data_IF_153627644211
#
_entry.id   IF_153627644211
#
_cell.length_a   1.000
_cell.length_b   1.000
_cell.length_c   1.000
_cell.angle_alpha   90.00
_cell.angle_beta   90.00
_cell.angle_gamma   90.00
#
_symmetry.space_group_name_H-M   'P 1'
#
loop_
_entity.id
_entity.type
_entity.pdbx_description
1 polymer ?
#
# COMPACT_ATOMS: atom_id res chain seq x y z
N UNK A 1 28.79 37.85 -11.28
CA UNK A 1 28.79 36.13 -10.14
C UNK A 1 27.68 36.60 -9.11
N UNK A 2 26.58 36.46 -9.39
CA UNK A 2 25.66 36.48 -8.00
C UNK A 2 25.45 35.18 -7.22
N UNK A 3 26.66 35.24 -6.33
CA UNK A 3 26.05 33.98 -5.38
C UNK A 3 25.02 34.10 -4.51
N UNK A 4 23.97 33.14 -5.22
CA UNK A 4 22.22 32.75 -4.91
C UNK A 4 22.74 32.36 -3.31
N UNK A 5 22.46 32.95 -2.09
CA UNK A 5 22.18 32.41 -0.99
C UNK A 5 21.32 31.50 -1.03
N UNK A 6 21.44 30.36 -1.17
CA UNK A 6 20.80 29.40 -0.63
C UNK A 6 20.33 29.45 0.59
N UNK A 7 19.31 29.95 1.11
CA UNK A 7 19.28 30.56 2.56
C UNK A 7 18.42 28.94 3.45
N UNK A 8 18.91 28.65 3.46
CA UNK A 8 19.48 27.64 5.00
C UNK A 8 17.86 27.84 5.61
N UNK A 9 16.70 27.19 5.15
CA UNK A 9 15.21 27.33 5.10
C UNK A 9 15.51 26.61 7.15
N UNK A 10 14.65 27.27 8.03
CA UNK A 10 14.96 26.56 8.92
C UNK A 10 14.35 24.90 9.21
N UNK A 11 14.63 24.48 10.20
CA UNK A 11 14.15 22.88 9.82
C UNK A 11 13.05 23.20 10.70
N UNK A 12 11.46 23.04 9.92
CA UNK A 12 10.35 23.11 10.12
C UNK A 12 9.37 24.15 9.16
N UNK A 13 10.06 24.79 8.35
CA UNK A 13 8.87 25.91 7.41
C UNK A 13 8.76 24.81 6.17
N UNK A 14 9.18 23.17 5.82
CA UNK A 14 9.03 22.48 5.25
C UNK A 14 7.50 22.07 5.70
N UNK A 15 7.42 21.87 6.82
CA UNK A 15 6.57 21.07 7.33
C UNK A 15 5.99 21.64 7.61
N UNK A 16 5.46 23.00 7.81
CA UNK A 16 4.56 23.88 8.17
C UNK A 16 4.03 24.27 6.61
N UNK A 17 4.48 24.19 5.48
CA UNK A 17 4.25 23.94 3.99
C UNK A 17 3.10 22.99 3.79
N UNK A 18 3.89 21.46 4.14
CA UNK A 18 3.55 20.53 4.23
C UNK A 18 1.88 20.41 4.77
N UNK A 19 1.76 21.15 6.26
CA UNK A 19 0.31 20.80 7.09
C UNK A 19 -0.66 21.60 6.06
N UNK A 20 -0.38 22.97 5.54
CA UNK A 20 -1.16 23.80 4.90
C UNK A 20 -1.38 22.78 3.06
N UNK A 21 -0.62 22.35 3.05
CA UNK A 21 -1.24 21.55 1.94
C UNK A 21 -1.82 20.55 1.88
N UNK A 22 -1.91 19.47 3.28
CA UNK A 22 -2.24 18.64 3.29
C UNK A 22 -3.63 19.21 4.01
N UNK A 23 -4.37 20.34 4.63
CA UNK A 23 -5.36 21.05 4.55
C UNK A 23 -6.09 21.04 3.50
N UNK A 24 -5.34 21.57 2.21
CA UNK A 24 -6.21 22.04 1.12
C UNK A 24 -6.85 20.28 0.30
N UNK A 25 -5.63 19.39 0.97
CA UNK A 25 -6.06 17.64 -0.06
C UNK A 25 -7.60 17.63 0.99
N UNK A 26 -7.29 17.66 2.26
CA UNK A 26 -8.66 17.19 2.80
C UNK A 26 -10.17 18.05 2.84
N UNK A 27 -9.66 19.41 2.63
CA UNK A 27 -10.79 19.94 2.11
C UNK A 27 -11.36 19.56 0.72
N UNK A 28 -10.95 19.18 -0.47
CA UNK A 28 -10.95 18.47 -1.65
C UNK A 28 -11.68 18.85 -2.26
N UNK A 29 -13.24 18.72 -1.74
CA UNK A 29 -14.60 18.79 -1.93
C UNK A 29 -14.59 20.27 -2.45
N UNK A 30 -13.76 21.46 -1.76
CA UNK A 30 -14.09 22.92 -1.79
C UNK A 30 -13.29 23.12 -2.78
N UNK A 31 -12.03 22.47 -3.34
CA UNK A 31 -11.02 23.41 -4.08
C UNK A 31 -11.30 22.67 -5.66
N UNK A 32 -10.62 23.40 -6.10
CA UNK A 32 -10.56 22.86 -8.06
C UNK A 32 -9.51 21.69 -7.82
N UNK A 33 -10.02 20.92 -9.44
CA UNK A 33 -9.08 19.56 -9.21
C UNK A 33 -7.86 20.04 -9.68
N UNK A 34 -7.53 20.95 -10.07
CA UNK A 34 -6.28 21.19 -10.53
C UNK A 34 -5.45 21.19 -9.55
N UNK A 35 -5.99 22.04 -8.25
CA UNK A 35 -5.07 22.83 -7.66
C UNK A 35 -4.72 21.33 -6.14
N UNK A 36 -5.93 20.54 -6.38
CA UNK A 36 -5.68 19.04 -5.82
C UNK A 36 -5.00 18.27 -6.22
N UNK A 37 -4.67 18.09 -7.90
CA UNK A 37 -3.30 17.41 -8.84
C UNK A 37 -2.34 17.50 -8.44
N UNK A 38 -1.92 19.32 -8.21
CA UNK A 38 -0.49 20.23 -8.28
C UNK A 38 -0.12 19.60 -6.82
N UNK A 39 -1.10 19.93 -5.49
CA UNK A 39 -0.53 19.00 -3.97
C UNK A 39 -0.24 18.03 -3.91
N UNK A 40 -0.78 17.01 -4.79
CA UNK A 40 -0.96 15.63 -4.07
C UNK A 40 0.57 15.14 -4.93
N UNK A 41 0.37 15.89 -6.19
CA UNK A 41 2.30 15.61 -6.78
C UNK A 41 3.09 16.03 -5.79
N UNK A 42 3.12 16.72 -4.67
CA UNK A 42 4.78 17.56 -4.21
C UNK A 42 4.50 16.66 -2.91
N UNK A 43 3.22 16.36 -2.20
CA UNK A 43 3.66 16.21 -0.51
C UNK A 43 4.12 14.76 -0.51
N UNK A 44 4.22 13.64 -0.86
CA UNK A 44 5.06 12.68 -1.16
C UNK A 44 6.19 13.36 -1.05
N UNK A 45 6.75 13.19 -2.29
CA UNK A 45 8.41 13.85 -2.52
C UNK A 45 9.08 14.86 -1.53
N UNK A 46 7.96 15.82 -1.05
CA UNK A 46 8.90 16.63 0.20
C UNK A 46 8.50 15.88 1.30
N UNK A 47 8.08 15.21 1.94
CA UNK A 47 8.39 14.49 3.10
C UNK A 47 9.44 13.34 2.81
N UNK A 48 8.97 12.46 1.60
CA UNK A 48 10.43 11.60 1.35
C UNK A 48 11.74 12.12 1.73
N UNK A 49 11.87 14.02 1.48
CA UNK A 49 12.94 14.53 1.27
C UNK A 49 13.25 14.92 2.35
N UNK A 50 12.37 15.37 3.53
CA UNK A 50 12.55 15.77 4.71
C UNK A 50 12.74 14.38 5.85
N UNK A 51 12.64 12.99 5.29
CA UNK A 51 13.06 11.41 5.87
C UNK A 51 14.53 11.28 5.88
N UNK A 52 14.94 11.78 4.61
CA UNK A 52 16.42 12.25 3.95
C UNK A 52 17.05 12.81 4.65
N UNK A 53 17.40 14.04 5.09
CA UNK A 53 16.94 15.10 5.04
C UNK A 53 17.93 15.14 6.97
N UNK A 54 16.73 14.26 7.55
CA UNK A 54 16.63 14.29 9.02
C UNK A 54 17.51 13.05 9.55
N UNK A 55 18.09 12.17 8.11
CA UNK A 55 18.35 10.54 8.53
C UNK A 55 17.53 9.60 9.26
N UNK A 56 15.86 9.70 9.31
CA UNK A 56 15.28 8.89 9.77
C UNK A 56 15.21 8.23 8.29
N UNK A 57 15.19 8.25 6.93
CA UNK A 57 14.85 7.21 6.24
C UNK A 57 15.39 5.92 6.36
N UNK A 58 17.30 5.88 6.71
CA UNK A 58 16.95 4.74 6.64
C UNK A 58 17.04 3.99 8.33
N UNK A 59 16.26 4.35 8.96
CA UNK A 59 16.04 4.02 10.25
C UNK A 59 14.53 3.57 10.45
N UNK A 60 13.83 3.96 9.42
CA UNK A 60 12.62 3.06 9.38
C UNK A 60 12.77 1.69 8.79
N UNK A 61 11.35 1.04 9.35
CA UNK A 61 11.17 -0.67 9.42
C UNK A 61 11.42 -0.57 7.69
N UNK A 62 11.48 -1.51 6.65
CA UNK A 62 11.77 -2.08 5.45
C UNK A 62 10.10 -1.79 4.93
N UNK A 63 9.09 -2.08 5.68
CA UNK A 63 8.13 -1.65 5.12
C UNK A 63 7.69 -0.82 5.17
N UNK A 64 8.19 0.25 5.74
CA UNK A 64 7.68 1.60 6.08
C UNK A 64 8.11 2.47 4.34
N UNK A 65 9.68 2.09 4.12
CA UNK A 65 9.86 2.05 2.89
C UNK A 65 8.72 2.15 1.75
N UNK A 66 8.17 0.53 2.02
CA UNK A 66 7.63 0.21 1.08
C UNK A 66 6.26 1.32 1.20
N UNK A 67 5.84 1.46 2.02
CA UNK A 67 4.81 2.40 2.41
C UNK A 67 4.79 3.57 1.64
N UNK A 68 6.06 4.11 2.34
CA UNK A 68 6.52 5.80 1.59
C UNK A 68 6.22 5.89 -0.08
N UNK A 69 7.35 4.41 -0.46
CA UNK A 69 7.46 4.57 -2.15
C UNK A 69 5.94 4.29 -2.43
N UNK A 70 4.86 3.38 -2.18
CA UNK A 70 3.55 3.68 -2.34
C UNK A 70 2.99 5.04 -2.52
N UNK A 71 3.09 5.99 -1.67
CA UNK A 71 2.76 7.14 -1.49
C UNK A 71 3.52 8.28 -2.39
N UNK A 72 4.82 7.76 -2.86
CA UNK A 72 5.19 8.71 -3.98
C UNK A 72 4.37 8.38 -5.36
N UNK A 73 3.91 6.84 -5.65
CA UNK A 73 3.27 7.01 -7.00
C UNK A 73 1.77 6.82 -7.01
N UNK A 74 1.25 7.36 -5.26
CA UNK A 74 0.25 7.72 -5.52
C UNK A 74 -0.19 9.29 -5.74
N UNK A 75 0.73 9.83 -5.19
CA UNK A 75 0.96 11.26 -5.39
C UNK A 75 0.83 11.80 -6.77
N UNK A 76 1.80 10.61 -7.77
CA UNK A 76 1.98 10.82 -9.01
C UNK A 76 0.80 10.56 -9.95
N UNK A 77 0.60 9.29 -9.25
CA UNK A 77 -1.39 8.91 -10.37
C UNK A 77 -2.39 9.94 -9.41
N UNK A 78 -2.56 10.52 -8.54
CA UNK A 78 -3.26 11.64 -8.55
C UNK A 78 -3.24 12.89 -9.00
N UNK A 79 -1.76 13.33 -8.88
CA UNK A 79 -1.63 14.19 -9.97
C UNK A 79 -1.64 14.45 -11.65
N UNK A 80 -1.53 13.25 -12.18
CA UNK A 80 -1.58 12.92 -13.28
C UNK A 80 -3.46 12.13 -13.71
N UNK A 81 -3.94 12.46 -12.79
CA UNK A 81 -5.44 11.37 -13.31
C UNK A 81 -6.07 12.56 -13.76
N UNK A 82 -7.36 11.95 -14.74
CA UNK A 82 -8.40 13.41 -15.27
C UNK A 82 -9.26 13.61 -14.41
N UNK A 83 -9.94 12.50 -13.41
CA UNK A 83 -10.84 12.82 -12.61
C UNK A 83 -10.50 12.28 -10.83
N UNK A 84 -11.08 13.11 -9.90
CA UNK A 84 -10.67 12.39 -8.90
C UNK A 84 -10.80 11.22 -8.27
N UNK A 85 -10.09 10.19 -7.77
CA UNK A 85 -10.24 9.41 -6.92
C UNK A 85 -10.08 9.23 -5.44
N UNK A 86 -11.17 9.53 -4.93
CA UNK A 86 -11.45 9.95 -3.48
C UNK A 86 -10.64 8.52 -2.50
N UNK A 87 -10.88 7.75 -2.93
CA UNK A 87 -9.95 6.36 -2.21
C UNK A 87 -8.63 6.71 -1.65
N UNK A 88 -7.83 6.81 -3.20
CA UNK A 88 -6.29 6.84 -3.52
C UNK A 88 -6.03 7.66 -3.19
N UNK A 89 -6.91 9.42 -2.46
CA UNK A 89 -6.52 10.41 -2.39
C UNK A 89 -6.53 10.26 -1.05
N UNK A 90 -7.46 9.85 -0.23
CA UNK A 90 -7.95 9.68 1.14
C UNK A 90 -6.33 8.81 1.85
N UNK A 91 -5.82 7.83 1.16
CA UNK A 91 -4.91 6.98 1.40
C UNK A 91 -3.34 7.59 1.62
N UNK A 92 -3.61 8.29 0.46
CA UNK A 92 -2.30 9.19 0.39
C UNK A 92 -2.25 10.30 1.17
N UNK A 93 -3.25 10.84 1.90
CA UNK A 93 -3.10 11.75 3.01
C UNK A 93 -2.91 11.41 4.39
N UNK A 94 -3.39 10.13 4.37
CA UNK A 94 -3.00 9.36 5.25
C UNK A 94 -1.43 9.04 5.97
N UNK A 95 -1.16 8.48 4.66
CA UNK A 95 0.12 8.10 4.75
C UNK A 95 1.45 8.86 4.62
N UNK A 96 1.06 9.91 4.02
CA UNK A 96 1.83 11.08 3.87
C UNK A 96 1.52 11.71 5.56
N UNK A 97 0.47 12.43 5.96
CA UNK A 97 0.39 12.39 7.39
C UNK A 97 0.93 11.61 8.82
N UNK A 98 1.33 10.39 8.73
CA UNK A 98 2.38 9.65 9.04
C UNK A 98 3.55 9.89 8.77
N UNK A 99 3.97 9.63 8.39
CA UNK A 99 5.27 10.14 7.40
C UNK A 99 5.56 11.55 8.09
N UNK A 100 4.89 12.59 7.93
CA UNK A 100 5.57 13.75 8.47
C UNK A 100 5.06 14.27 10.18
N UNK A 101 4.47 12.91 10.85
CA UNK A 101 4.45 12.68 12.42
C UNK A 101 5.70 12.60 12.59
N UNK A 102 6.63 11.26 12.06
CA UNK A 102 7.84 10.50 12.24
C UNK A 102 8.82 11.68 11.98
N UNK A 103 8.76 12.38 10.75
CA UNK A 103 9.55 13.97 10.71
C UNK A 103 9.34 14.45 12.29
N UNK A 104 8.46 15.20 12.63
CA UNK A 104 8.21 15.97 14.11
C UNK A 104 8.69 15.40 15.25
N UNK A 105 8.40 13.94 15.26
CA UNK A 105 8.50 13.07 16.01
C UNK A 105 10.12 13.19 16.74
N UNK A 106 11.23 13.73 17.32
CA UNK A 106 10.44 13.91 19.07
C UNK A 106 10.43 15.60 19.15
N UNK A 107 9.86 16.29 18.72
CA UNK A 107 10.49 17.38 19.15
C UNK A 107 8.82 18.75 19.00
N UNK A 108 7.80 17.78 18.52
CA UNK A 108 6.08 18.23 18.57
C UNK A 108 5.89 17.08 19.33
N UNK A 109 4.69 17.50 19.63
CA UNK A 109 3.69 16.60 20.36
C UNK A 109 2.25 16.62 19.36
N UNK A 110 2.21 17.76 18.49
CA UNK A 110 1.16 18.17 17.55
C UNK A 110 0.84 17.10 16.90
N UNK A 111 -0.21 16.51 17.16
CA UNK A 111 -0.73 15.28 16.39
C UNK A 111 -1.40 16.01 14.78
N UNK A 112 -0.89 15.07 13.75
CA UNK A 112 -1.21 14.73 12.51
C UNK A 112 -2.62 14.54 12.47
N UNK A 113 -3.82 15.21 12.27
CA UNK A 113 -5.61 14.38 12.65
C UNK A 113 -5.50 13.62 10.97
N UNK A 114 -4.65 13.84 9.98
CA UNK A 114 -5.19 12.97 8.76
C UNK A 114 -4.09 11.94 9.34
N UNK A 115 -3.39 11.67 10.15
CA UNK A 115 -2.71 10.22 10.52
C UNK A 115 -3.45 9.08 11.07
N UNK A 116 -3.73 8.00 10.19
CA UNK A 116 -4.00 6.81 10.95
C UNK A 116 -3.45 6.78 12.14
N UNK A 117 -4.42 6.74 13.57
CA UNK A 117 -3.58 5.81 14.43
C UNK A 117 -3.82 4.43 14.48
N UNK A 118 -2.21 4.23 14.74
CA UNK A 118 -2.01 2.59 14.90
C UNK A 118 -1.68 2.08 13.36
N UNK A 119 -1.05 2.87 12.23
CA UNK A 119 -0.40 2.55 10.78
C UNK A 119 0.90 1.47 11.54
N UNK A 120 1.41 2.36 12.69
CA UNK A 120 2.53 1.47 12.92
C UNK A 120 2.46 -0.06 13.22
N UNK A 121 1.67 0.10 13.84
CA UNK A 121 0.41 -1.69 14.49
C UNK A 121 0.23 -2.37 13.25
N UNK A 122 -0.17 -1.49 12.40
CA UNK A 122 -0.67 -2.22 11.55
C UNK A 122 0.46 -3.04 10.56
N UNK A 123 1.39 -2.02 10.48
CA UNK A 123 2.90 -2.52 9.85
C UNK A 123 3.14 -3.57 10.04
N UNK A 124 3.55 -3.86 12.03
CA UNK A 124 3.82 -5.03 12.27
C UNK A 124 2.85 -6.15 12.54
N UNK A 125 1.88 -5.87 12.35
CA UNK A 125 0.76 -7.22 12.23
C UNK A 125 0.76 -7.74 10.50
N UNK A 126 0.90 -6.80 10.14
CA UNK A 126 1.59 -7.25 8.42
C UNK A 126 2.48 -8.20 8.13
N UNK A 127 3.51 -7.53 8.42
CA UNK A 127 4.57 -8.70 9.16
C UNK A 127 4.49 -9.93 9.27
N UNK A 128 3.47 -10.04 10.96
CA UNK A 128 3.06 -11.55 11.19
C UNK A 128 2.05 -11.93 10.06
N UNK A 129 0.99 -11.23 9.18
CA UNK A 129 0.31 -12.12 8.05
C UNK A 129 1.04 -12.49 7.00
N UNK A 130 1.95 -12.09 6.79
CA UNK A 130 3.58 -12.31 5.72
C UNK A 130 3.87 -13.42 6.10
N UNK A 131 4.50 -13.92 7.65
CA UNK A 131 4.78 -15.05 7.74
C UNK A 131 3.86 -15.83 7.68
N UNK A 132 2.88 -16.01 8.15
CA UNK A 132 2.16 -16.82 8.06
C UNK A 132 1.37 -17.36 6.51
N UNK A 133 1.05 -16.06 5.90
CA UNK A 133 0.95 -16.67 4.64
C UNK A 133 2.30 -17.00 3.92
N UNK A 134 3.49 -16.79 3.83
CA UNK A 134 4.63 -17.54 3.32
C UNK A 134 4.50 -19.03 3.37
N UNK A 135 3.76 -19.06 4.43
CA UNK A 135 4.25 -21.02 5.16
C UNK A 135 3.15 -21.95 4.50
N UNK A 136 2.20 -21.20 3.97
CA UNK A 136 0.80 -21.84 3.64
C UNK A 136 1.62 -22.71 2.02
N UNK A 137 0.76 -23.49 2.18
CA UNK A 137 1.14 -24.37 0.64
C UNK A 137 0.65 -23.48 -0.64
N UNK A 138 0.74 -23.62 -1.92
CA UNK A 138 0.35 -22.27 -3.02
C UNK A 138 -1.09 -22.54 -3.06
N UNK A 139 -1.58 -24.20 -2.96
CA UNK A 139 -2.96 -24.10 -2.90
C UNK A 139 -3.62 -23.06 -1.88
N UNK A 140 -3.65 -23.63 -0.64
CA UNK A 140 -4.07 -22.77 0.03
C UNK A 140 -3.71 -20.86 0.00
N UNK A 141 -2.49 -20.90 -0.24
CA UNK A 141 -2.33 -19.49 -0.84
C UNK A 141 -3.43 -19.10 -2.63
N UNK A 142 -3.73 -19.74 -3.10
CA UNK A 142 -4.47 -19.54 -3.92
C UNK A 142 -5.96 -19.12 -3.84
N UNK A 143 -6.26 -20.46 -2.65
CA UNK A 143 -7.49 -19.93 -1.64
C UNK A 143 -7.90 -18.84 -1.03
N UNK A 144 -6.84 -18.72 -0.58
CA UNK A 144 -7.12 -17.34 0.83
C UNK A 144 -6.91 -15.82 -0.39
N UNK A 145 -6.32 -15.80 -1.39
CA UNK A 145 -6.59 -14.69 -2.38
C UNK A 145 -7.77 -14.81 -2.95
N UNK A 146 -8.27 -15.95 -3.45
CA UNK A 146 -9.91 -16.23 -3.98
C UNK A 146 -10.58 -15.69 -3.06
N UNK A 147 -10.78 -16.14 -2.23
CA UNK A 147 -11.69 -15.46 -0.81
C UNK A 147 -11.56 -13.87 -0.38
N UNK A 148 -10.60 -13.36 -0.25
CA UNK A 148 -10.23 -12.05 -0.32
C UNK A 148 -10.62 -11.29 -1.29
N UNK A 149 -10.75 -11.78 -2.80
CA UNK A 149 -11.60 -11.08 -3.77
C UNK A 149 -12.93 -10.83 -3.60
N UNK A 150 -13.79 -9.67 -3.89
CA UNK A 150 -14.92 -8.92 -3.50
C UNK A 150 -15.77 -9.97 -4.65
N UNK A 151 -16.65 -10.12 -4.04
CA UNK A 151 -17.67 -11.15 -4.94
C UNK A 151 -18.02 -10.12 -5.70
N UNK A 152 -18.03 -10.26 -7.30
CA UNK A 152 -18.70 -9.92 -8.32
C UNK A 152 -20.27 -9.59 -8.39
N UNK A 153 -20.78 -8.84 -8.12
CA UNK A 153 -22.18 -7.96 -8.05
C UNK A 153 -22.73 -8.71 -8.72
N UNK A 154 -24.42 -9.88 -8.27
CA UNK A 154 -24.60 -10.73 -8.18
C UNK A 154 -25.47 -10.25 -9.60
N UNK A 155 -26.25 -10.41 -10.02
CA UNK A 155 -27.43 -9.93 -10.76
C UNK A 155 -28.60 -10.02 -9.68
N UNK A 156 -29.52 -9.15 -9.97
CA UNK A 156 -30.86 -9.15 -9.08
C UNK A 156 -31.20 -10.35 -8.43
N UNK A 157 -31.66 -11.67 -8.88
CA UNK A 157 -31.67 -12.30 -8.25
C UNK A 157 -30.93 -13.50 -7.65
N UNK A 158 -29.65 -13.34 -7.39
CA UNK A 158 -28.77 -14.06 -6.94
C UNK A 158 -28.55 -13.45 -5.33
N UNK A 159 -29.27 -12.20 -5.24
CA UNK A 159 -28.73 -11.34 -4.09
C UNK A 159 -29.31 -12.37 -2.73
N UNK A 160 -30.65 -13.06 -2.43
CA UNK A 160 -30.84 -14.04 -1.38
C UNK A 160 -30.00 -14.70 -1.72
N UNK A 161 -29.16 -16.02 -2.30
CA UNK A 161 -28.75 -17.17 -2.62
C UNK A 161 -26.87 -16.20 -2.56
N UNK A 162 -26.66 -16.17 -0.95
CA UNK A 162 -25.15 -16.25 -0.60
C UNK A 162 -24.29 -15.37 -0.60
N UNK A 163 -24.22 -13.76 -0.45
CA UNK A 163 -22.75 -13.28 -0.34
C UNK A 163 -22.24 -14.18 0.11
N UNK A 164 -20.88 -14.35 0.11
CA UNK A 164 -19.79 -15.77 0.22
C UNK A 164 -19.02 -14.28 1.18
N UNK A 165 -19.16 -14.45 2.89
CA UNK A 165 -18.71 -13.12 3.33
C UNK A 165 -17.20 -13.45 3.16
N UNK A 166 -16.95 -12.42 3.34
CA UNK A 166 -14.79 -12.47 2.85
C UNK A 166 -14.83 -12.45 4.43
N UNK A 167 -13.72 -13.51 5.18
CA UNK A 167 -13.64 -13.24 6.35
C UNK A 167 -12.06 -12.05 6.10
N UNK A 168 -12.18 -11.60 7.26
CA UNK A 168 -10.97 -11.02 8.01
C UNK A 168 -9.57 -11.55 7.56
N UNK A 169 -8.69 -10.92 6.76
CA UNK A 169 -7.62 -12.08 6.22
C UNK A 169 -6.69 -12.36 7.74
N UNK A 170 -6.51 -11.63 8.49
CA UNK A 170 -6.09 -13.07 9.62
C UNK A 170 -6.65 -13.68 9.97
N UNK A 171 -7.93 -14.06 10.33
CA UNK A 171 -8.74 -15.19 10.51
C UNK A 171 -8.78 -16.32 9.44
N UNK A 172 -8.56 -15.91 7.87
CA UNK A 172 -8.70 -16.46 7.00
C UNK A 172 -7.07 -17.60 6.74
N UNK A 173 -5.83 -16.35 7.50
CA UNK A 173 -4.89 -17.39 7.38
C UNK A 173 -4.60 -18.03 8.69
N UNK A 174 -5.39 -17.75 9.87
CA UNK A 174 -4.80 -18.68 10.84
C UNK A 174 -5.83 -20.12 10.48
N UNK A 175 -7.37 -20.12 10.19
CA UNK A 175 -8.12 -21.10 9.51
C UNK A 175 -7.24 -21.93 8.13
N UNK A 176 -6.57 -21.62 7.60
CA UNK A 176 -5.98 -22.62 6.41
C UNK A 176 -4.52 -23.04 7.34
N UNK A 177 -3.54 -22.30 8.23
CA UNK A 177 -2.83 -22.40 8.91
C UNK A 177 -3.29 -23.89 9.92
N UNK A 178 -4.48 -24.01 10.33
CA UNK A 178 -5.01 -24.73 11.75
C UNK A 178 -5.43 -26.31 10.30
N UNK A 179 -6.06 -25.56 9.22
CA UNK A 179 -6.74 -26.52 8.67
C UNK A 179 -4.91 -27.61 7.84
N UNK A 180 -3.81 -26.71 7.44
CA UNK A 180 -2.74 -27.63 6.94
C UNK A 180 -1.83 -27.87 7.82
N UNK A 181 -2.04 -28.06 8.99
CA UNK A 181 -1.32 -28.67 10.67
C UNK A 181 -2.82 -29.89 10.69
N UNK A 182 -3.54 -29.94 10.55
CA UNK A 182 -4.33 -31.36 10.33
C UNK A 182 -4.32 -31.69 8.68
N UNK A 183 -3.47 -31.46 7.55
CA UNK A 183 -3.27 -32.45 6.90
C UNK A 183 -4.71 -32.30 5.47
N UNK A 184 -5.39 -31.07 5.92
CA UNK A 184 -6.38 -31.10 5.60
C UNK A 184 -6.15 -30.05 3.70
N UNK A 185 -6.83 -30.68 2.67
CA UNK A 185 -6.51 -29.84 1.39
C UNK A 185 -7.71 -28.47 0.98
N UNK A 186 -7.45 -27.61 0.78
CA UNK A 186 -8.11 -26.05 0.61
C UNK A 186 -9.32 -26.86 -0.03
N UNK A 187 -10.16 -25.84 0.11
CA UNK A 187 -11.62 -26.42 -0.33
C UNK A 187 -11.62 -25.97 -1.90
N UNK A 188 -12.40 -26.88 -2.75
CA UNK A 188 -12.77 -26.91 -3.97
C UNK A 188 -13.91 -25.29 -3.85
N UNK A 189 -13.51 -24.66 -5.15
CA UNK A 189 -14.62 -23.82 -5.34
C UNK A 189 -16.11 -23.95 -5.11
N UNK A 190 -17.20 -23.59 -4.30
CA UNK A 190 -18.72 -24.06 -4.31
C UNK A 190 -19.08 -23.22 -5.68
N UNK A 191 -20.47 -24.07 -6.26
CA UNK A 191 -21.15 -23.90 -7.69
C UNK A 191 -21.05 -22.27 -7.70
N UNK A 192 -21.63 -21.48 -6.91
CA UNK A 192 -22.00 -20.02 -6.88
C UNK A 192 -20.79 -19.52 -6.46
N UNK A 193 -19.67 -19.50 -6.29
CA UNK A 193 -18.92 -18.86 -6.09
C UNK A 193 -17.91 -18.80 -7.80
N UNK A 194 -18.30 -17.61 -8.24
CA UNK A 194 -18.04 -16.90 -9.66
C UNK A 194 -16.22 -16.33 -9.35
N UNK A 195 -15.15 -16.04 -8.24
CA UNK A 195 -14.32 -15.93 -8.47
C UNK A 195 -13.49 -17.12 -9.01
N UNK A 196 -12.52 -16.82 -9.46
CA UNK A 196 -11.70 -17.44 -10.61
C UNK A 196 -9.87 -18.06 -9.56
N UNK A 197 -10.44 -19.52 -9.39
CA UNK A 197 -8.99 -20.11 -8.97
C UNK A 197 -7.49 -19.79 -9.52
N UNK A 198 -7.88 -20.06 -11.13
CA UNK A 198 -6.57 -19.57 -11.83
C UNK A 198 -6.48 -18.40 -12.50
N UNK A 199 -7.22 -17.06 -12.27
CA UNK A 199 -7.18 -16.45 -11.78
C UNK A 199 -6.01 -15.90 -10.78
N UNK A 200 -6.77 -16.60 -9.24
CA UNK A 200 -5.98 -16.27 -8.39
C UNK A 200 -4.60 -16.80 -8.12
N UNK A 201 -4.52 -18.26 -8.69
CA UNK A 201 -3.08 -18.58 -8.83
C UNK A 201 -2.16 -17.44 -9.42
N UNK A 202 -2.44 -17.11 -10.86
CA UNK A 202 -1.70 -16.14 -11.42
C UNK A 202 -1.48 -14.79 -10.06
N UNK A 203 -2.47 -14.50 -9.40
CA UNK A 203 -2.02 -13.62 -8.53
C UNK A 203 -1.20 -14.13 -7.53
N UNK A 204 -1.31 -14.93 -6.95
CA UNK A 204 0.10 -15.73 -6.07
C UNK A 204 1.46 -14.94 -6.82
N UNK A 205 1.24 -16.17 -7.77
CA UNK A 205 2.96 -16.18 -8.67
C UNK A 205 3.02 -14.86 -9.07
N UNK A 206 2.37 -13.55 -9.04
CA UNK A 206 2.94 -12.32 -8.92
C UNK A 206 3.21 -11.81 -7.89
N UNK A 207 2.20 -11.97 -6.52
CA UNK A 207 2.82 -11.50 -5.51
C UNK A 207 4.19 -11.93 -5.08
N UNK A 208 4.07 -13.11 -5.14
CA UNK A 208 5.80 -14.44 -4.43
C UNK A 208 6.82 -13.45 -5.43
N UNK A 209 6.72 -12.65 -6.17
CA UNK A 209 7.72 -12.04 -6.75
C UNK A 209 7.91 -10.69 -6.52
N UNK A 210 7.42 -10.00 -5.46
CA UNK A 210 7.76 -8.60 -4.82
C UNK A 210 8.74 -8.77 -3.51
N UNK A 211 9.28 -7.78 -3.58
CA UNK A 211 10.07 -7.58 -2.70
C UNK A 211 9.64 -7.89 -1.14
N UNK A 212 9.84 -8.45 0.19
CA UNK A 212 9.37 -8.52 0.75
C UNK A 212 8.56 -7.90 1.49
N UNK A 213 9.23 -6.88 1.40
CA UNK A 213 8.91 -5.42 1.97
C UNK A 213 7.75 -4.89 1.35
N UNK A 214 7.23 -5.07 0.37
CA UNK A 214 5.94 -4.77 -0.63
C UNK A 214 5.16 -5.90 -0.32
N UNK A 215 5.55 -7.51 -0.37
CA UNK A 215 4.48 -8.17 -0.02
C UNK A 215 3.82 -7.90 1.36
N UNK A 216 4.59 -6.99 2.18
CA UNK A 216 4.05 -6.75 3.52
C UNK A 216 3.16 -5.94 3.51
N UNK A 217 3.38 -4.64 2.93
CA UNK A 217 2.83 -3.30 2.62
C UNK A 217 1.36 -3.78 1.70
N UNK A 218 1.48 -4.91 0.96
CA UNK A 218 0.92 -5.35 0.40
C UNK A 218 -0.93 -5.89 1.10
N UNK A 219 -0.26 -6.88 1.81
CA UNK A 219 -0.83 -7.65 2.81
C UNK A 219 -1.57 -6.69 3.98
N UNK A 220 -0.83 -5.77 4.24
CA UNK A 220 -1.70 -4.91 5.08
C UNK A 220 -2.47 -3.68 4.33
N UNK A 221 -2.41 -3.87 3.40
CA UNK A 221 -3.89 -3.36 2.19
C UNK A 221 -4.64 -4.08 2.10
N UNK A 222 -4.47 -5.76 2.28
CA UNK A 222 -5.86 -6.44 1.72
C UNK A 222 -6.40 -6.70 3.63
N UNK A 223 -5.48 -6.89 4.38
CA UNK A 223 -6.26 -6.69 6.13
C UNK A 223 -6.89 -5.21 5.73
N UNK A 224 -6.78 -4.03 5.38
CA UNK A 224 -7.75 -3.04 5.66
C UNK A 224 -8.86 -3.12 4.44
N UNK A 225 -9.15 -4.03 3.68
CA UNK A 225 -10.08 -4.36 2.93
C UNK A 225 -9.09 -4.46 1.35
N UNK A 226 -8.62 -3.81 1.27
CA UNK A 226 -8.21 -4.08 -0.75
C UNK A 226 -8.42 -5.46 -1.30
N UNK A 227 -8.66 -5.27 -2.43
CA UNK A 227 -8.57 -6.33 -3.22
C UNK A 227 -7.62 -7.28 -3.55
N UNK A 228 -6.61 -7.79 -3.50
CA UNK A 228 -5.83 -9.07 -3.95
C UNK A 228 -5.09 -8.50 -4.95
N UNK A 229 -6.09 -8.69 -6.36
CA UNK A 229 -5.51 -8.81 -7.63
C UNK A 229 -5.67 -7.17 -7.64
N UNK A 230 -6.28 -5.87 -7.52
CA UNK A 230 -5.97 -4.68 -7.62
C UNK A 230 -4.53 -4.35 -7.07
N UNK A 231 -4.39 -4.85 -5.68
CA UNK A 231 -3.28 -3.84 -4.62
C UNK A 231 -1.52 -4.78 -5.31
N UNK A 232 -2.24 -6.19 -6.23
CA UNK A 232 -1.13 -6.45 -6.82
C UNK A 232 -1.00 -5.88 -8.30
N UNK A 233 -1.84 -5.43 -8.53
CA UNK A 233 -1.79 -4.99 -9.91
C UNK A 233 -0.93 -3.47 -10.11
N UNK A 234 -1.79 -2.92 -8.81
CA UNK A 234 -1.12 -1.70 -8.26
C UNK A 234 0.21 -1.54 -7.71
N UNK A 235 0.78 -1.96 -6.94
CA UNK A 235 1.65 -2.29 -6.71
C UNK A 235 3.09 -2.30 -7.81
N UNK A 236 2.48 -3.11 -8.89
CA UNK A 236 3.07 -3.26 -9.86
C UNK A 236 3.59 -2.29 -10.83
N UNK A 237 2.35 -1.50 -11.06
CA UNK A 237 2.22 0.00 -11.81
C UNK A 237 3.01 0.79 -10.61
N UNK A 238 3.24 0.87 -9.56
CA UNK A 238 4.06 1.99 -8.68
C UNK A 238 5.26 1.63 -8.54
N UNK A 239 5.86 0.67 -8.64
CA UNK A 239 7.36 0.17 -9.05
C UNK A 239 7.96 0.64 -10.34
N UNK A 240 7.22 0.85 -10.94
CA UNK A 240 7.15 1.13 -12.40
C UNK A 240 7.26 2.97 -12.51
N UNK A 241 6.30 3.27 -12.11
CA UNK A 241 6.47 4.97 -11.42
C UNK A 241 7.70 5.85 -10.69
N UNK A 242 8.08 3.99 -10.08
CA UNK A 242 9.26 5.18 -8.90
C UNK A 242 10.60 4.65 -9.84
N UNK A 243 10.48 4.11 -10.86
CA UNK A 243 11.89 3.48 -11.58
C UNK A 243 12.20 5.05 -12.63
N UNK A 244 10.54 5.31 -13.46
CA UNK A 244 10.72 6.19 -14.26
C UNK A 244 10.98 7.68 -13.99
N UNK A 245 10.06 8.30 -12.97
CA UNK A 245 9.37 9.10 -12.31
C UNK A 245 10.92 9.92 -11.37
N UNK A 246 10.73 9.05 -10.44
CA UNK A 246 11.43 8.89 -8.97
C UNK A 246 13.15 8.33 -9.14
N UNK A 247 13.59 7.40 -10.13
CA UNK A 247 15.01 6.45 -10.48
C UNK A 247 15.35 6.12 -9.12
N UNK A 248 14.29 5.66 -8.67
CA UNK A 248 14.24 4.83 -7.72
C UNK A 248 14.43 2.84 -8.64
N UNK A 249 15.41 2.76 -7.97
CA UNK A 249 15.47 1.19 -8.21
C UNK A 249 15.07 0.31 -8.03
N UNK A 250 14.73 -0.75 -7.86
CA UNK A 250 13.88 -1.72 -6.96
C UNK A 250 14.34 -3.22 -7.50
N UNK A 251 15.48 -4.22 -6.70
CA UNK A 251 15.36 -5.22 -7.53
C UNK A 251 13.82 -6.42 -7.43
N UNK A 252 13.31 -5.64 -8.33
CA UNK A 252 12.20 -6.05 -8.58
C UNK A 252 11.95 -7.49 -9.66
N UNK A 253 12.92 -7.30 -10.69
CA UNK A 253 13.31 -7.93 -12.58
C UNK A 253 14.47 -8.39 -12.54
N UNK A 254 15.31 -8.96 -11.07
CA UNK A 254 16.58 -9.21 -12.00
C UNK A 254 15.98 -10.83 -11.82
N UNK A 255 16.18 -11.30 -13.09
CA UNK A 255 15.74 -12.87 -14.11
C UNK A 255 16.96 -13.35 -12.81
N UNK A 256 16.65 -14.53 -12.13
CA UNK A 256 17.40 -15.33 -11.54
C UNK A 256 18.63 -15.45 -12.26
N UNK A 257 19.95 -15.20 -11.90
CA UNK A 257 21.01 -15.51 -12.86
C UNK A 257 20.92 -17.24 -12.72
N UNK A 258 20.94 -17.61 -14.59
CA UNK A 258 21.04 -18.81 -14.73
C UNK A 258 22.44 -19.61 -13.57
N UNK A 259 21.63 -20.71 -12.96
CA UNK A 259 22.27 -21.28 -12.32
C UNK A 259 23.78 -21.79 -13.15
N UNK A 260 24.85 -21.37 -12.76
CA UNK A 260 25.99 -22.11 -13.82
C UNK A 260 25.94 -23.19 -13.27
N UNK A 261 26.18 -24.62 -14.74
CA UNK A 261 26.00 -25.55 -14.98
C UNK A 261 27.61 -25.72 -14.24
#
# INVERSE_FOLDING_TARGET
MTESTETERAPGAKLDELRSALDVLAMGPRHQWTDVRQVAGTLAPLVWDELKARGLWDKLPEHDHAAMYWALADGHNVATAPAPDPLRLARLISEVAHFAEECEHPWSRRRWPEAKPGRSADGTEAVALQRQFTALSPGWMTEILRRMEPPREPADWERDQRRAERPPLSVALATATDAMKRYESPPAPVSYDDRSSETSAAVVGRFTRFPEEWRVEILRRMAAGGSPLHLIAEGAMSINILHSEFRVSLAWCARPLPAHP
#
